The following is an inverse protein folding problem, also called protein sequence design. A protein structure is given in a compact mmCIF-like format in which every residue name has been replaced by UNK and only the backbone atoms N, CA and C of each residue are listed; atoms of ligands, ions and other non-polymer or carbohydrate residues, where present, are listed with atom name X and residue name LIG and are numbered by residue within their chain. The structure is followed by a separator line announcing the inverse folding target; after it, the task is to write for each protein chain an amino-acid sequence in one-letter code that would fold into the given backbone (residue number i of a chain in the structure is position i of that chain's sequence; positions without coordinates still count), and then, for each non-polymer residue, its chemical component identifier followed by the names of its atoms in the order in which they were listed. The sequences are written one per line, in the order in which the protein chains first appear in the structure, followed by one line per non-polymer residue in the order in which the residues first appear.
data_IF_764546373397
#
_entry.id   IF_764546373397
#
_cell.length_a   1.000
_cell.length_b   1.000
_cell.length_c   1.000
_cell.angle_alpha   90.00
_cell.angle_beta   90.00
_cell.angle_gamma   90.00
#
_symmetry.space_group_name_H-M   'P 1'
#
loop_
_entity.id
_entity.type
_entity.pdbx_description
1 polymer ?
#
# COMPACT_ATOMS: atom_id res chain seq x y z
N UNK A 1 3.77 26.04 11.20
CA UNK A 1 4.65 25.58 10.30
C UNK A 1 3.67 23.63 10.62
N UNK A 2 3.48 23.35 9.97
CA UNK A 2 3.19 21.50 10.37
C UNK A 2 4.25 21.32 9.93
N UNK A 3 4.96 20.70 10.67
CA UNK A 3 6.06 19.30 10.17
C UNK A 3 5.87 18.60 9.39
N UNK A 4 6.21 18.75 8.28
CA UNK A 4 5.80 17.61 7.06
C UNK A 4 6.12 16.38 8.16
N UNK A 5 5.49 15.06 7.10
CA UNK A 5 5.44 13.58 7.32
C UNK A 5 6.82 13.14 6.77
N UNK A 6 8.09 12.82 7.50
CA UNK A 6 9.19 12.12 7.08
C UNK A 6 8.76 10.60 6.49
N UNK A 7 8.39 10.42 5.17
CA UNK A 7 7.95 9.04 4.77
C UNK A 7 8.65 8.20 4.77
N UNK A 8 10.13 8.32 4.53
CA UNK A 8 11.54 7.29 4.61
C UNK A 8 11.37 6.99 6.24
N UNK A 9 11.22 7.78 7.17
CA UNK A 9 11.39 7.20 8.25
C UNK A 9 10.24 6.60 8.92
N UNK A 10 8.75 6.86 8.36
CA UNK A 10 7.91 6.11 8.23
C UNK A 10 7.85 4.70 8.04
N UNK A 11 8.71 4.24 6.14
CA UNK A 11 8.32 3.83 5.86
C UNK A 11 9.29 2.37 6.54
N UNK A 12 10.61 3.05 7.38
CA UNK A 12 12.06 2.15 7.61
C UNK A 12 10.91 1.58 8.97
N UNK A 13 10.26 2.55 9.73
CA UNK A 13 9.24 2.04 10.81
C UNK A 13 8.74 1.01 11.05
N UNK A 14 7.67 0.82 10.22
CA UNK A 14 6.88 -0.15 9.61
C UNK A 14 7.08 -1.76 9.83
N UNK A 15 8.75 -1.86 9.50
CA UNK A 15 9.22 -2.84 10.17
C UNK A 15 9.10 -3.52 11.29
N UNK A 16 9.28 -1.86 12.06
CA UNK A 16 9.66 -2.25 13.41
C UNK A 16 8.35 -2.61 14.30
N UNK A 17 6.92 -2.09 13.73
CA UNK A 17 6.06 -2.51 14.57
C UNK A 17 5.28 -3.62 14.70
N UNK A 18 5.53 -3.95 16.18
CA UNK A 18 4.91 -5.58 16.37
C UNK A 18 3.26 -5.81 15.84
N UNK A 19 2.46 -4.72 14.94
CA UNK A 19 1.41 -5.00 14.69
C UNK A 19 0.96 -3.82 13.59
N UNK A 20 0.20 -3.77 12.91
CA UNK A 20 -0.38 -2.42 12.19
C UNK A 20 1.02 -2.23 10.97
N UNK A 21 1.47 -3.47 10.63
CA UNK A 21 2.68 -3.21 9.54
C UNK A 21 2.53 -2.68 8.45
N UNK A 22 1.33 -2.11 8.06
CA UNK A 22 0.77 -1.91 6.59
C UNK A 22 0.43 -0.25 6.79
N UNK A 23 0.59 0.30 5.72
CA UNK A 23 0.43 1.80 6.27
C UNK A 23 0.32 2.05 4.07
N UNK A 24 -0.83 3.36 3.90
CA UNK A 24 -0.95 3.39 2.80
C UNK A 24 -0.63 5.11 2.43
N UNK A 25 0.01 5.86 1.78
CA UNK A 25 0.16 6.73 1.27
C UNK A 25 -1.04 7.49 -0.20
N UNK A 26 -1.49 8.14 -0.06
CA UNK A 26 -2.53 8.39 -1.02
C UNK A 26 -1.92 9.67 -1.98
N UNK A 27 -1.55 9.03 -3.22
CA UNK A 27 -1.17 10.21 -4.25
C UNK A 27 -2.07 11.23 -4.72
N UNK A 28 -1.74 12.30 -5.24
CA UNK A 28 -3.03 13.07 -6.25
C UNK A 28 -2.32 13.05 -7.51
N UNK A 29 -1.08 12.88 -8.11
CA UNK A 29 -0.15 12.32 -9.47
C UNK A 29 -0.20 10.73 -9.77
N UNK A 30 -1.07 10.51 -10.42
CA UNK A 30 -1.42 9.01 -10.69
C UNK A 30 0.32 8.71 -12.01
N UNK A 31 0.88 9.66 -12.64
CA UNK A 31 1.33 8.91 -13.72
C UNK A 31 2.92 9.03 -13.33
N UNK A 32 3.16 10.07 -12.14
CA UNK A 32 4.21 9.55 -11.03
C UNK A 32 4.24 8.64 -10.24
N UNK A 33 3.34 8.21 -9.75
CA UNK A 33 2.85 7.32 -8.39
C UNK A 33 4.16 6.36 -8.82
N UNK A 34 4.11 5.73 -9.77
CA UNK A 34 4.99 4.25 -10.00
C UNK A 34 6.87 4.59 -9.61
N UNK A 35 6.77 5.69 -10.58
CA UNK A 35 8.22 6.39 -10.25
C UNK A 35 8.80 7.16 -8.60
N UNK A 36 7.57 7.59 -7.92
CA UNK A 36 7.65 7.95 -6.44
C UNK A 36 7.54 6.70 -5.99
N UNK A 37 7.06 5.78 -6.11
CA UNK A 37 6.84 4.43 -5.21
C UNK A 37 8.30 4.21 -5.25
N UNK A 38 8.98 3.96 -6.55
CA UNK A 38 10.43 3.26 -6.86
C UNK A 38 11.53 4.39 -6.23
N UNK A 39 11.43 5.52 -6.23
CA UNK A 39 12.53 6.29 -5.54
C UNK A 39 12.56 6.07 -4.38
N UNK A 40 11.45 6.09 -3.16
CA UNK A 40 10.91 6.05 -2.38
C UNK A 40 11.69 4.43 -1.75
N UNK A 41 11.31 3.42 -2.59
CA UNK A 41 11.71 2.31 -2.29
C UNK A 41 13.70 2.56 -1.90
N UNK A 42 14.12 2.67 -2.99
CA UNK A 42 15.91 3.17 -3.25
C UNK A 42 16.20 3.67 -2.22
N UNK A 43 15.49 4.63 -1.33
CA UNK A 43 15.83 5.86 -0.64
C UNK A 43 15.73 4.99 1.31
N UNK A 44 14.56 3.92 0.72
CA UNK A 44 14.35 2.90 2.16
C UNK A 44 15.06 1.57 2.60
N UNK A 45 15.88 1.31 1.07
CA UNK A 45 16.11 -0.14 1.17
C UNK A 45 15.08 -0.88 1.04
N UNK A 46 13.62 -0.80 0.44
CA UNK A 46 12.82 -1.83 0.94
C UNK A 46 12.23 -2.72 -0.97
N UNK A 47 11.75 -3.27 -1.01
CA UNK A 47 11.33 -3.88 -2.24
C UNK A 47 10.35 -2.90 -2.74
N UNK A 48 10.93 -2.95 -4.34
CA UNK A 48 9.02 -2.06 -4.63
C UNK A 48 8.47 -3.32 -5.75
N UNK A 49 6.80 -3.14 -5.56
CA UNK A 49 6.56 -4.16 -6.61
C UNK A 49 5.22 -3.37 -6.66
N UNK A 50 5.15 -3.12 -8.57
CA UNK A 50 4.10 -2.35 -8.88
C UNK A 50 3.17 -3.59 -9.28
N UNK A 51 2.06 -3.66 -9.42
CA UNK A 51 1.05 -4.92 -9.37
C UNK A 51 0.38 -4.98 -10.19
N UNK A 52 0.20 -3.67 -11.23
CA UNK A 52 -0.30 -3.86 -12.69
C UNK A 52 0.64 -4.24 -13.86
N UNK A 53 2.31 -4.33 -13.43
CA UNK A 53 3.19 -4.80 -14.52
C UNK A 53 3.33 -6.37 -13.43
N UNK A 54 2.99 -6.65 -12.70
CA UNK A 54 3.31 -8.02 -11.96
C UNK A 54 2.07 -8.66 -13.09
N UNK A 55 1.15 -8.11 -12.72
CA UNK A 55 -0.04 -9.32 -13.12
C UNK A 55 0.05 -8.89 -14.61
N UNK A 56 0.22 -7.86 -15.55
CA UNK A 56 1.00 -7.77 -17.04
C UNK A 56 1.54 -9.12 -17.29
N UNK A 57 2.50 -9.39 -16.53
CA UNK A 57 3.85 -10.12 -17.04
C UNK A 57 3.39 -11.23 -16.46
N UNK A 58 2.68 -11.77 -15.86
CA UNK A 58 2.79 -13.49 -15.08
C UNK A 58 1.20 -13.81 -15.73
N UNK A 59 1.44 -14.60 -16.85
CA UNK A 59 0.14 -14.99 -17.29
C UNK A 59 -0.90 -15.53 -16.05
N UNK A 60 -0.61 -16.33 -15.22
CA UNK A 60 -1.34 -17.07 -14.00
C UNK A 60 -2.54 -16.00 -13.40
N UNK A 61 -1.53 -14.83 -13.15
CA UNK A 61 -2.24 -13.69 -12.52
C UNK A 61 -3.00 -13.05 -13.38
N UNK A 62 -2.55 -12.90 -14.42
CA UNK A 62 -3.51 -11.81 -15.54
C UNK A 62 -4.99 -12.80 -15.70
N UNK A 63 -4.77 -13.84 -16.10
CA UNK A 63 -6.18 -14.72 -16.11
C UNK A 63 -7.28 -14.68 -15.08
N UNK A 64 -6.28 -14.45 -13.82
CA UNK A 64 -7.10 -14.34 -12.72
C UNK A 64 -7.57 -13.04 -11.81
N UNK A 65 -7.20 -12.03 -13.00
CA UNK A 65 -7.76 -10.96 -12.34
C UNK A 65 -9.17 -10.53 -12.01
N UNK A 66 -9.92 -11.23 -12.24
CA UNK A 66 -11.60 -10.88 -12.24
C UNK A 66 -11.99 -11.58 -11.06
N UNK A 67 -11.40 -12.62 -10.46
CA UNK A 67 -11.93 -13.45 -9.33
C UNK A 67 -10.74 -13.09 -8.33
N UNK A 68 -9.88 -12.16 -8.53
CA UNK A 68 -8.85 -11.98 -7.49
C UNK A 68 -9.04 -11.10 -6.49
N UNK A 69 -9.12 -11.73 -5.61
CA UNK A 69 -9.58 -11.25 -4.17
C UNK A 69 -8.56 -10.19 -3.49
N UNK A 70 -9.74 -9.54 -2.26
CA UNK A 70 -8.45 -8.61 -1.09
C UNK A 70 -7.77 -9.95 -0.66
N UNK A 71 -8.16 -10.37 -0.15
CA UNK A 71 -7.60 -11.75 0.51
C UNK A 71 -6.47 -12.40 -0.03
N UNK A 72 -6.64 -12.76 -1.34
CA UNK A 72 -5.75 -12.93 -2.08
C UNK A 72 -4.58 -12.15 -2.68
N UNK A 73 -4.76 -11.17 -2.71
CA UNK A 73 -3.84 -10.21 -2.54
C UNK A 73 -3.28 -10.18 -1.52
N UNK A 74 -3.40 -9.94 0.08
CA UNK A 74 -2.65 -9.98 1.23
C UNK A 74 -1.74 -11.57 1.45
N UNK A 75 -2.43 -12.92 0.55
CA UNK A 75 -1.84 -14.31 0.71
C UNK A 75 -0.69 -13.82 -0.15
N UNK A 76 -0.67 -13.18 -1.36
CA UNK A 76 0.26 -12.97 -2.47
C UNK A 76 1.57 -12.13 -2.03
N UNK A 77 1.62 -11.02 -0.73
CA UNK A 77 2.54 -10.69 -0.32
C UNK A 77 3.19 -11.38 0.50
N UNK A 78 2.23 -12.21 1.16
CA UNK A 78 3.16 -13.30 1.81
C UNK A 78 4.19 -14.52 1.57
N UNK A 79 3.42 -14.86 0.28
CA UNK A 79 4.34 -15.59 -0.59
C UNK A 79 5.40 -15.34 -1.47
N UNK A 80 4.88 -14.11 -2.15
CA UNK A 80 6.13 -13.43 -2.75
C UNK A 80 7.07 -12.15 -2.26
N UNK A 81 6.84 -11.94 -1.26
CA UNK A 81 7.36 -10.73 -0.41
C UNK A 81 9.05 -11.33 0.27
N UNK A 82 10.11 -11.26 -0.21
CA UNK A 82 11.36 -11.39 0.31
C UNK A 82 12.25 -9.93 1.07
N UNK A 83 11.63 -8.85 0.98
CA UNK A 83 12.06 -7.77 1.74
C UNK A 83 11.35 -7.59 3.04
N UNK A 84 12.36 -7.17 3.83
CA UNK A 84 11.71 -6.81 5.09
C UNK A 84 10.22 -5.74 5.09
N UNK A 85 10.64 -4.88 4.22
CA UNK A 85 9.26 -3.92 3.81
C UNK A 85 9.04 -4.02 2.17
N UNK A 86 7.90 -3.97 1.76
CA UNK A 86 7.74 -3.92 0.30
C UNK A 86 6.45 -2.84 0.12
N UNK A 87 7.15 -2.06 -0.10
CA UNK A 87 6.14 -0.90 -1.55
C UNK A 87 5.58 -1.31 -2.69
N UNK A 88 4.26 -1.12 -2.47
CA UNK A 88 3.16 -1.78 -3.48
C UNK A 88 2.50 -0.66 -4.30
N UNK A 89 2.91 -0.32 -5.89
CA UNK A 89 1.79 0.42 -6.21
C UNK A 89 1.46 0.02 -7.08
N UNK A 90 0.15 0.54 -8.18
CA UNK A 90 -0.35 0.35 -9.08
C UNK A 90 -1.53 -1.07 -8.97
N UNK A 91 -2.40 -0.36 -7.78
CA UNK A 91 -3.22 -1.26 -7.02
C UNK A 91 -4.85 -0.87 -8.01
N UNK A 92 -4.81 0.17 -8.57
CA UNK A 92 -5.99 0.70 -9.21
C UNK A 92 -6.88 -0.06 -9.86
N UNK A 93 -6.30 -1.37 -10.69
CA UNK A 93 -6.83 -2.30 -11.39
C UNK A 93 -7.31 -3.10 -11.01
N UNK A 94 -7.28 -3.68 -9.72
CA UNK A 94 -7.93 -4.66 -9.17
C UNK A 94 -8.95 -4.33 -8.29
N UNK A 95 -8.90 -2.52 -7.64
CA UNK A 95 -9.94 -1.79 -7.23
C UNK A 95 -10.73 -1.84 -8.07
N UNK A 96 -10.46 -1.45 -9.43
CA UNK A 96 -11.51 -1.77 -10.07
C UNK A 96 -12.44 -2.77 -10.45
N UNK A 97 -11.90 -3.78 -11.01
CA UNK A 97 -12.65 -5.16 -10.74
C UNK A 97 -13.32 -6.26 -9.11
N UNK A 98 -12.99 -4.79 -8.31
CA UNK A 98 -14.26 -5.09 -6.75
C UNK A 98 -14.93 -4.18 -7.03
N UNK A 99 -15.26 -3.19 -7.97
CA UNK A 99 -16.56 -2.32 -8.03
C UNK A 99 -17.81 -3.24 -8.02
N UNK A 100 -18.49 -2.86 -7.11
CA UNK A 100 -20.02 -3.22 -7.21
C UNK A 100 -19.78 -4.34 -5.83
N UNK A 101 -18.53 -4.63 -5.37
CA UNK A 101 -18.35 -5.80 -4.44
C UNK A 101 -18.77 -5.13 -2.91
N UNK A 102 -20.07 -5.31 -2.41
CA UNK A 102 -20.08 -4.68 -0.73
C UNK A 102 -18.92 -4.75 -0.08
N UNK A 103 -18.69 -3.49 0.73
CA UNK A 103 -17.49 -3.33 2.04
C UNK A 103 -16.15 -3.68 1.64
N UNK A 104 -15.61 -3.85 0.00
CA UNK A 104 -14.45 -4.59 -0.22
C UNK A 104 -13.41 -3.48 0.48
N UNK A 105 -13.87 -2.25 0.12
CA UNK A 105 -12.28 -0.86 0.42
C UNK A 105 -12.47 -0.85 1.78
N UNK A 106 -13.62 -1.84 2.95
CA UNK A 106 -13.64 -1.34 4.45
C UNK A 106 -13.05 -2.50 4.44
N UNK A 107 -12.96 -3.90 4.08
CA UNK A 107 -12.15 -4.86 3.92
C UNK A 107 -10.71 -5.05 4.33
N UNK A 108 -10.43 -4.51 2.41
CA UNK A 108 -9.00 -3.89 2.66
C UNK A 108 -8.57 -3.35 3.56
N UNK A 109 -8.89 -1.91 3.96
CA UNK A 109 -8.91 -1.34 5.14
C UNK A 109 -8.40 -1.91 6.15
N UNK A 110 -9.28 -3.08 6.73
CA UNK A 110 -9.05 -3.79 7.80
C UNK A 110 -8.22 -4.99 7.75
N UNK A 111 -7.82 -5.00 6.73
CA UNK A 111 -6.50 -6.04 6.26
C UNK A 111 -5.43 -5.10 6.38
N UNK A 112 -4.93 -3.83 5.99
CA UNK A 112 -4.40 -2.69 6.60
C UNK A 112 -4.11 -2.56 7.51
N UNK A 113 -5.04 -2.18 8.45
CA UNK A 113 -4.85 -2.17 9.80
C UNK A 113 -4.42 -3.19 10.77
N UNK A 114 -4.98 -4.42 10.47
CA UNK A 114 -4.83 -5.73 11.21
C UNK A 114 -3.39 -6.45 11.00
N UNK A 115 -2.88 -6.19 9.64
CA UNK A 115 -1.61 -6.67 9.32
C UNK A 115 -0.62 -6.82 10.46
N UNK A 116 0.33 -7.98 10.18
CA UNK A 116 1.36 -8.22 11.49
C UNK A 116 2.18 -9.08 10.94
N UNK A 117 1.71 -9.81 9.43
CA UNK A 117 3.20 -10.65 8.81
C UNK A 117 4.06 -9.93 8.44
N UNK A 118 5.05 -10.16 8.17
CA UNK A 118 6.36 -10.07 7.25
C UNK A 118 5.53 -10.25 5.90
N UNK A 119 5.84 -9.79 4.30
CA UNK A 119 6.90 -8.03 4.25
C UNK A 119 6.01 -7.19 5.35
N UNK A 120 6.41 -6.23 5.84
CA UNK A 120 5.85 -4.65 6.32
C UNK A 120 5.32 -4.32 4.97
N UNK A 121 4.17 -3.37 5.07
CA UNK A 121 3.67 -2.78 3.10
C UNK A 121 3.41 -1.50 3.43
N UNK A 122 3.89 -0.78 2.84
CA UNK A 122 3.65 0.46 2.29
C UNK A 122 2.78 0.67 0.89
N UNK A 123 1.29 0.75 0.83
CA UNK A 123 0.47 1.34 -0.34
C UNK A 123 0.93 2.18 -1.04
N UNK A 124 1.13 2.64 -2.01
CA UNK A 124 1.21 3.90 -2.70
C UNK A 124 0.03 3.74 -3.69
N UNK A 125 -1.10 4.59 -3.18
CA UNK A 125 -2.20 4.65 -4.53
C UNK A 125 -2.54 5.62 -4.95
N UNK A 126 -3.73 5.93 -5.59
CA UNK A 126 -4.49 6.96 -6.16
C UNK A 126 -5.08 7.57 -5.00
N UNK A 127 -5.36 8.72 -5.12
CA UNK A 127 -6.19 9.08 -3.49
C UNK A 127 -7.77 8.26 -3.77
N UNK A 128 -8.20 8.51 -2.72
CA UNK A 128 -9.44 7.56 -2.79
C UNK A 128 -10.36 7.99 -1.63
N UNK A 129 -11.15 8.62 -1.60
CA UNK A 129 -12.12 9.29 -0.61
C UNK A 129 -12.46 8.94 1.09
N UNK A 130 -13.00 7.71 0.04
CA UNK A 130 -13.41 6.56 1.55
C UNK A 130 -11.99 6.51 2.50
N UNK A 131 -11.05 5.87 1.70
CA UNK A 131 -9.71 5.69 2.12
C UNK A 131 -9.32 6.85 3.64
N UNK A 132 -9.69 8.01 2.56
CA UNK A 132 -8.92 9.19 3.44
C UNK A 132 -9.55 9.65 4.22
N UNK A 133 -11.09 9.07 4.57
CA UNK A 133 -11.97 9.55 5.33
C UNK A 133 -11.91 8.74 6.39
N UNK A 134 -11.61 7.19 6.53
CA UNK A 134 -11.63 6.22 7.62
C UNK A 134 -10.32 6.15 8.86
N UNK A 135 -11.35 6.19 9.81
CA UNK A 135 -10.34 6.41 11.29
C UNK A 135 -10.15 4.51 11.07
N UNK A 136 -8.98 4.32 11.13
CA UNK A 136 -8.55 3.43 11.95
C UNK A 136 -8.70 3.21 13.86
N UNK A 137 -9.58 2.27 14.11
CA UNK A 137 -9.54 2.78 15.87
C UNK A 137 -8.71 1.54 16.56
N UNK A 138 -8.61 0.41 15.79
CA UNK A 138 -7.43 -0.80 16.68
C UNK A 138 -6.14 -0.25 17.49
N UNK A 139 -5.69 0.30 16.55
CA UNK A 139 -4.04 0.95 16.58
C UNK A 139 -3.93 2.17 16.60
N UNK A 140 -4.18 2.84 17.78
CA UNK A 140 -4.81 4.79 17.26
C UNK A 140 -3.39 4.99 17.59
N UNK A 141 -1.93 4.61 18.02
CA UNK A 141 -0.46 5.44 17.89
C UNK A 141 -0.27 4.98 16.77
N UNK A 142 -0.36 4.59 15.44
CA UNK A 142 -0.32 4.32 14.43
C UNK A 142 -1.33 5.20 13.39
N UNK A 143 -0.47 5.36 12.33
CA UNK A 143 -1.38 6.22 11.21
C UNK A 143 -0.71 5.42 10.47
N UNK A 144 -2.11 4.65 9.62
CA UNK A 144 -2.47 4.26 8.80
C UNK A 144 -2.71 4.77 7.18
N UNK A 145 -3.18 5.99 6.77
CA UNK A 145 -3.25 6.94 5.77
C UNK A 145 -2.76 7.71 5.59
N UNK A 146 -2.27 8.13 4.76
CA UNK A 146 -1.02 9.84 4.91
C UNK A 146 -1.55 10.09 3.07
N UNK A 147 -1.82 11.55 3.33
CA UNK A 147 -1.77 12.31 2.13
C UNK A 147 -0.29 12.62 1.53
N UNK A 148 0.02 12.10 0.25
CA UNK A 148 1.15 12.50 -0.31
C UNK A 148 1.85 14.21 0.13
N UNK A 149 0.91 14.78 -0.17
CA UNK A 149 1.17 16.62 0.15
C UNK A 149 1.39 16.61 1.76
N UNK A 150 1.22 16.42 2.26
CA UNK A 150 1.68 16.23 3.51
C UNK A 150 3.18 15.77 4.14
N UNK A 151 3.30 15.13 3.19
CA UNK A 151 5.08 14.80 3.00
C UNK A 151 6.25 15.15 2.56
N UNK A 152 7.18 15.54 3.27
CA UNK A 152 8.50 15.86 2.98
C UNK A 152 8.88 15.32 1.34
N UNK A 153 9.05 16.26 0.51
CA UNK A 153 9.72 15.75 -0.62
C UNK A 153 10.91 15.07 -0.52
N UNK A 154 10.79 13.60 -1.81
CA UNK A 154 12.15 13.28 -1.66
C UNK A 154 12.84 13.96 -2.27
N UNK A 155 13.54 14.39 -1.46
CA UNK A 155 14.92 15.83 -2.22
C UNK A 155 16.05 14.74 -1.82
#
# INVERSE_FOLDING_TARGET
MEEGINVVHLTKSLSQRPRGRACIVLTHNYLEQKTWAAALAKRTGAGHLHLLDTFANDEPLSENVGAFSVNDLFRFFTENGNDPILIVSGLEFLKATWLGQANVLAQFARQVEMWDKKPALLFVMQHDRFLASLKFGRFKQYQFVIDQRDTLALT
#
